data_IF_218213535337
#
_entry.id   IF_218213535337
#
_cell.length_a   1.000
_cell.length_b   1.000
_cell.length_c   1.000
_cell.angle_alpha   90.00
_cell.angle_beta   90.00
_cell.angle_gamma   90.00
#
_symmetry.space_group_name_H-M   'P 1'
#
loop_
_entity.id
_entity.type
_entity.pdbx_description
1 polymer ?
#
# COMPACT_ATOMS: atom_id res chain seq x y z
N UNK A 1 -6.10 47.40 -14.17
CA UNK A 1 -5.72 46.10 -14.62
C UNK A 1 -7.25 45.84 -15.96
N UNK A 2 -6.47 45.96 -16.96
CA UNK A 2 -7.29 46.04 -17.83
C UNK A 2 -7.90 44.76 -18.27
N UNK A 3 -9.46 44.70 -19.47
CA UNK A 3 -9.84 43.06 -19.62
C UNK A 3 -8.97 41.85 -20.18
N UNK A 4 -7.95 42.43 -21.13
CA UNK A 4 -7.11 41.61 -21.86
C UNK A 4 -6.05 41.11 -21.01
N UNK A 5 -5.38 42.51 -20.37
CA UNK A 5 -4.31 42.02 -18.84
C UNK A 5 -5.29 40.93 -17.99
N UNK A 6 -6.03 41.23 -17.41
CA UNK A 6 -6.73 40.32 -16.32
C UNK A 6 -7.05 38.66 -17.31
N UNK A 7 -7.24 38.70 -18.69
CA UNK A 7 -7.59 37.24 -19.69
C UNK A 7 -6.57 36.52 -19.25
N UNK A 8 -5.22 37.29 -19.70
CA UNK A 8 -3.64 36.96 -20.07
C UNK A 8 -3.57 36.43 -18.28
N UNK A 9 -3.63 37.38 -17.51
CA UNK A 9 -3.40 36.67 -15.75
C UNK A 9 -3.61 35.63 -15.33
N UNK A 10 -5.10 35.60 -15.51
CA UNK A 10 -6.00 34.52 -15.26
C UNK A 10 -6.17 32.81 -15.92
N UNK A 11 -5.14 33.23 -17.18
CA UNK A 11 -5.31 32.29 -18.37
C UNK A 11 -6.55 31.98 -18.67
N UNK A 12 -7.27 33.22 -19.41
CA UNK A 12 -8.73 32.71 -19.77
C UNK A 12 -8.79 33.10 -21.39
N UNK A 13 -9.52 31.85 -22.09
CA UNK A 13 -9.66 31.63 -23.27
C UNK A 13 -9.91 33.73 -24.04
N UNK A 14 -9.63 33.95 -25.54
CA UNK A 14 -10.39 35.30 -25.89
C UNK A 14 -11.93 35.19 -25.63
N UNK A 15 -12.72 36.17 -25.94
CA UNK A 15 -14.05 35.95 -26.11
C UNK A 15 -14.78 35.52 -26.74
N UNK A 16 -14.29 35.12 -27.81
CA UNK A 16 -15.19 34.46 -28.90
C UNK A 16 -15.49 33.10 -28.68
N UNK A 17 -13.89 32.70 -28.24
CA UNK A 17 -13.46 31.24 -27.75
C UNK A 17 -14.14 30.97 -26.69
N UNK A 18 -13.98 31.66 -25.81
CA UNK A 18 -15.23 31.59 -24.30
C UNK A 18 -16.39 31.36 -24.82
N UNK A 19 -17.06 32.19 -25.45
CA UNK A 19 -18.78 32.19 -25.38
C UNK A 19 -19.02 31.27 -26.48
N UNK A 20 -18.34 30.69 -27.18
CA UNK A 20 -18.36 29.23 -28.12
C UNK A 20 -18.33 28.47 -27.37
N UNK A 21 -17.48 27.92 -26.22
CA UNK A 21 -17.51 27.19 -25.21
C UNK A 21 -18.02 26.75 -24.14
N UNK A 22 -18.62 28.17 -23.43
CA UNK A 22 -19.66 28.33 -22.78
C UNK A 22 -21.23 28.16 -23.56
N UNK A 23 -21.17 27.69 -24.85
CA UNK A 23 -22.50 27.56 -25.45
C UNK A 23 -22.21 26.44 -26.23
N UNK A 24 -21.49 25.46 -26.18
CA UNK A 24 -20.89 24.11 -26.25
C UNK A 24 -21.47 23.04 -25.23
N UNK A 25 -21.60 24.00 -23.83
CA UNK A 25 -22.05 23.11 -22.81
C UNK A 25 -23.29 23.48 -22.43
N UNK A 26 -23.74 25.07 -22.51
CA UNK A 26 -24.66 25.55 -22.09
C UNK A 26 -25.52 26.47 -22.56
N UNK A 27 -26.64 26.71 -22.48
CA UNK A 27 -27.42 28.45 -23.05
C UNK A 27 -27.47 29.33 -21.79
N UNK A 28 -26.55 29.36 -20.89
CA UNK A 28 -26.20 29.98 -19.79
C UNK A 28 -25.61 31.09 -20.24
N UNK A 29 -25.66 32.49 -20.10
CA UNK A 29 -24.67 33.11 -20.02
C UNK A 29 -23.29 32.77 -19.01
N UNK A 30 -22.04 33.22 -19.51
CA UNK A 30 -20.84 33.60 -18.26
C UNK A 30 -21.65 33.68 -17.00
N UNK A 31 -22.21 35.13 -16.67
CA UNK A 31 -22.92 35.70 -15.41
C UNK A 31 -23.63 34.48 -14.98
N UNK A 32 -24.75 34.04 -15.90
CA UNK A 32 -25.57 32.81 -14.78
C UNK A 32 -24.82 31.80 -14.59
N UNK A 33 -24.21 31.38 -15.26
CA UNK A 33 -23.34 29.93 -14.99
C UNK A 33 -22.42 29.55 -13.78
N UNK A 34 -21.80 31.07 -13.74
CA UNK A 34 -20.93 31.49 -12.82
C UNK A 34 -21.82 31.74 -11.34
N UNK A 35 -23.10 32.05 -11.52
CA UNK A 35 -23.83 32.53 -10.59
C UNK A 35 -24.40 30.96 -9.85
N UNK A 36 -24.93 30.36 -11.44
CA UNK A 36 -25.36 29.00 -10.73
C UNK A 36 -24.39 27.83 -10.09
N UNK A 37 -23.06 28.11 -10.76
CA UNK A 37 -21.89 27.15 -9.97
C UNK A 37 -22.18 27.30 -8.45
N UNK A 38 -22.03 28.76 -7.97
CA UNK A 38 -21.86 29.16 -6.33
C UNK A 38 -23.77 29.04 -5.59
N UNK A 39 -23.95 28.77 -6.14
CA UNK A 39 -25.76 29.00 -5.75
C UNK A 39 -26.26 27.64 -5.73
N UNK A 40 -26.10 26.93 -6.87
CA UNK A 40 -26.86 25.43 -6.88
C UNK A 40 -25.41 24.59 -7.18
N UNK A 41 -24.38 24.49 -6.43
CA UNK A 41 -23.37 23.43 -7.65
C UNK A 41 -23.97 22.04 -7.96
N UNK A 42 -24.97 21.42 -7.25
CA UNK A 42 -25.86 20.31 -7.56
C UNK A 42 -26.21 20.00 -8.38
N UNK A 43 -26.42 21.03 -9.26
CA UNK A 43 -27.60 21.23 -10.82
C UNK A 43 -26.58 21.25 -12.52
N UNK A 44 -25.18 21.67 -11.78
CA UNK A 44 -24.70 21.94 -12.81
C UNK A 44 -24.29 20.51 -13.69
N UNK A 45 -24.95 20.69 -14.81
CA UNK A 45 -24.79 19.06 -15.88
C UNK A 45 -22.85 19.35 -15.94
N UNK A 46 -22.51 17.58 -16.36
CA UNK A 46 -21.16 17.34 -16.73
C UNK A 46 -20.37 18.20 -17.64
N UNK A 47 -20.94 18.85 -18.65
CA UNK A 47 -20.82 20.02 -19.26
C UNK A 47 -20.03 21.41 -18.73
N UNK A 48 -21.14 21.76 -18.50
CA UNK A 48 -20.43 22.70 -17.45
C UNK A 48 -19.73 22.84 -15.99
N UNK A 49 -19.62 21.69 -15.13
CA UNK A 49 -18.89 21.30 -14.76
C UNK A 49 -17.32 21.32 -15.27
N UNK A 50 -17.36 21.01 -16.13
CA UNK A 50 -16.52 20.37 -17.48
C UNK A 50 -15.33 22.15 -17.81
N UNK A 51 -16.16 22.79 -18.22
CA UNK A 51 -16.31 24.40 -18.83
C UNK A 51 -15.45 25.12 -17.56
N UNK A 52 -16.21 24.89 -16.23
CA UNK A 52 -15.67 25.38 -15.27
C UNK A 52 -14.36 25.38 -14.78
N UNK A 53 -14.09 24.07 -14.41
CA UNK A 53 -13.03 23.19 -14.63
C UNK A 53 -11.48 23.92 -15.44
N UNK A 54 -11.94 23.60 -16.17
CA UNK A 54 -11.07 23.89 -17.54
C UNK A 54 -10.92 25.77 -17.75
N UNK A 55 -11.80 26.57 -16.70
CA UNK A 55 -11.96 28.21 -17.07
C UNK A 55 -11.84 28.35 -18.26
N UNK A 56 -12.90 28.39 -18.69
CA UNK A 56 -13.54 28.65 -20.16
C UNK A 56 -12.60 27.51 -21.43
N UNK A 57 -11.60 27.09 -21.21
CA UNK A 57 -11.09 26.29 -22.40
C UNK A 57 -11.56 25.24 -22.47
N UNK A 58 -11.24 24.64 -23.69
CA UNK A 58 -11.45 23.32 -23.64
C UNK A 58 -10.58 21.90 -23.43
N UNK A 59 -10.57 20.93 -23.25
CA UNK A 59 -10.02 19.59 -22.28
C UNK A 59 -8.61 19.92 -22.90
N UNK A 60 -7.70 20.03 -22.36
CA UNK A 60 -6.46 19.98 -23.07
C UNK A 60 -5.64 18.62 -23.27
N UNK A 61 -5.27 18.50 -24.54
CA UNK A 61 -4.47 17.55 -25.07
C UNK A 61 -3.77 16.81 -24.09
N UNK A 62 -3.10 15.25 -24.36
CA UNK A 62 -2.44 14.51 -23.58
C UNK A 62 -1.37 15.41 -23.70
N UNK A 63 -0.82 16.07 -24.70
CA UNK A 63 0.51 16.64 -24.57
C UNK A 63 0.88 17.98 -23.74
N UNK A 64 -0.51 18.58 -23.57
CA UNK A 64 -0.88 20.22 -23.46
C UNK A 64 -0.86 19.84 -21.51
N UNK A 65 -1.22 18.91 -21.14
CA UNK A 65 -1.39 18.29 -19.91
C UNK A 65 0.03 17.73 -19.05
N UNK A 66 0.85 17.20 -19.92
CA UNK A 66 2.00 16.81 -19.58
C UNK A 66 3.11 18.29 -19.35
N UNK A 67 2.94 19.07 -20.22
CA UNK A 67 3.47 20.33 -20.22
C UNK A 67 3.00 21.36 -19.39
N UNK A 68 2.09 21.19 -18.44
CA UNK A 68 0.71 22.07 -17.61
C UNK A 68 2.19 21.49 -16.87
N UNK A 69 1.91 19.81 -16.33
CA UNK A 69 2.53 19.52 -15.20
C UNK A 69 3.44 19.48 -14.66
N UNK A 70 4.47 19.10 -15.96
CA UNK A 70 6.03 20.04 -15.77
C UNK A 70 6.16 21.09 -15.55
N UNK A 71 5.39 21.99 -16.10
CA UNK A 71 5.73 23.67 -15.26
C UNK A 71 5.41 23.67 -14.05
N UNK A 72 4.44 23.44 -13.54
CA UNK A 72 4.18 22.97 -12.10
C UNK A 72 5.14 22.27 -11.33
N UNK A 73 6.14 21.31 -11.58
CA UNK A 73 6.76 20.81 -10.92
C UNK A 73 8.07 21.47 -10.85
N UNK A 74 8.61 21.90 -11.62
CA UNK A 74 9.67 23.35 -11.88
C UNK A 74 9.19 24.58 -10.98
N UNK A 75 8.15 25.06 -10.73
CA UNK A 75 7.67 25.92 -10.21
C UNK A 75 7.65 26.05 -8.28
N UNK A 76 9.15 26.94 -8.30
CA UNK A 76 9.16 26.83 -6.50
C UNK A 76 7.98 27.28 -5.46
N UNK A 77 8.18 26.68 -4.11
CA UNK A 77 6.71 27.16 -3.54
C UNK A 77 6.42 28.40 -3.48
N UNK A 78 7.72 29.43 -3.39
CA UNK A 78 7.67 31.00 -3.56
C UNK A 78 7.23 31.40 -4.74
N UNK A 79 7.53 31.24 -5.91
CA UNK A 79 7.68 31.57 -7.22
C UNK A 79 5.89 30.86 -6.92
N UNK A 80 4.82 30.27 -6.74
CA UNK A 80 3.84 29.26 -6.65
C UNK A 80 2.97 30.73 -5.62
N UNK A 81 3.22 30.73 -4.43
CA UNK A 81 2.79 31.77 -4.11
C UNK A 81 2.63 33.30 -4.21
N UNK A 82 3.72 33.72 -4.82
CA UNK A 82 3.39 35.06 -5.78
C UNK A 82 2.49 34.82 -6.82
N UNK A 83 2.36 33.91 -7.44
CA UNK A 83 1.78 33.83 -8.90
C UNK A 83 0.40 33.56 -8.34
N UNK A 84 -0.06 33.39 -7.48
CA UNK A 84 -1.81 33.25 -6.54
C UNK A 84 -2.16 34.43 -6.20
N UNK A 85 -0.93 34.88 -5.18
CA UNK A 85 -1.06 36.54 -5.25
C UNK A 85 -1.84 37.39 -6.51
N UNK A 86 -0.87 37.41 -7.51
CA UNK A 86 -1.35 38.18 -8.82
C UNK A 86 -2.33 37.58 -9.06
N UNK A 87 -2.82 36.74 -9.34
CA UNK A 87 -4.41 36.12 -9.60
C UNK A 87 -5.54 36.13 -8.86
N UNK A 88 -5.46 36.54 -7.68
CA UNK A 88 -6.84 36.96 -7.00
C UNK A 88 -7.74 37.92 -6.82
N UNK A 89 -6.52 39.27 -6.71
CA UNK A 89 -7.44 40.72 -7.13
C UNK A 89 -7.74 40.46 -8.77
N UNK A 90 -7.62 39.81 -9.66
CA UNK A 90 -7.43 39.88 -11.18
C UNK A 90 -9.18 38.96 -11.47
N UNK A 91 -9.91 38.33 -10.85
CA UNK A 91 -10.76 37.53 -10.22
C UNK A 91 -11.83 38.77 -10.37
N UNK A 92 -12.97 38.09 -10.69
CA UNK A 92 -14.23 38.77 -10.59
C UNK A 92 -15.38 38.11 -9.39
N UNK A 93 -15.95 38.83 -8.97
CA UNK A 93 -17.22 38.10 -8.08
C UNK A 93 -17.62 36.79 -8.62
N UNK A 94 -17.20 36.12 -7.52
CA UNK A 94 -18.03 34.35 -7.77
C UNK A 94 -16.90 33.77 -8.67
N UNK A 95 -16.13 34.72 -9.06
CA UNK A 95 -15.43 33.34 -10.32
C UNK A 95 -14.60 32.48 -10.34
N UNK A 96 -13.45 32.96 -8.93
CA UNK A 96 -12.77 32.22 -8.51
C UNK A 96 -13.43 30.96 -8.07
N UNK A 97 -14.57 31.26 -7.02
CA UNK A 97 -14.96 30.19 -6.19
C UNK A 97 -15.53 29.36 -7.38
N UNK A 98 -16.44 29.77 -8.53
CA UNK A 98 -17.13 28.89 -9.09
C UNK A 98 -16.09 27.98 -10.01
N UNK A 99 -15.01 28.56 -10.47
CA UNK A 99 -13.91 27.57 -10.71
C UNK A 99 -13.38 26.72 -10.08
N UNK A 100 -13.46 27.05 -8.48
CA UNK A 100 -13.32 25.87 -7.54
C UNK A 100 -14.02 24.86 -7.42
N UNK A 101 -15.10 25.52 -7.36
CA UNK A 101 -16.43 24.31 -7.58
C UNK A 101 -15.95 23.21 -8.37
N UNK A 102 -15.86 24.07 -9.89
CA UNK A 102 -16.43 22.95 -10.89
C UNK A 102 -14.58 21.88 -11.12
N UNK A 103 -13.80 22.10 -10.34
CA UNK A 103 -12.68 21.42 -9.89
C UNK A 103 -13.30 20.55 -9.07
N UNK A 104 -13.47 21.04 -8.02
CA UNK A 104 -14.18 20.13 -7.10
C UNK A 104 -15.12 18.83 -7.42
N UNK A 105 -16.18 19.22 -8.12
CA UNK A 105 -17.16 19.00 -8.60
C UNK A 105 -16.87 17.80 -9.73
N UNK A 106 -16.02 17.84 -10.53
CA UNK A 106 -15.23 16.81 -11.63
C UNK A 106 -14.98 16.30 -11.00
N UNK A 107 -13.90 16.04 -9.60
CA UNK A 107 -13.43 15.25 -9.25
C UNK A 107 -14.09 14.12 -7.57
N UNK A 108 -15.07 15.21 -7.81
CA UNK A 108 -16.07 14.56 -7.24
C UNK A 108 -16.66 13.07 -7.42
N UNK A 109 -17.35 13.59 -8.57
CA UNK A 109 -17.88 12.63 -9.58
C UNK A 109 -17.01 11.86 -10.26
N UNK A 110 -15.62 12.31 -10.48
CA UNK A 110 -14.77 11.28 -11.36
C UNK A 110 -14.80 10.00 -10.30
N UNK A 111 -14.35 10.30 -8.65
CA UNK A 111 -14.41 9.63 -7.58
C UNK A 111 -15.83 9.12 -7.31
N UNK A 112 -16.95 9.23 -6.89
CA UNK A 112 -17.86 8.73 -6.84
C UNK A 112 -18.25 7.43 -8.02
N UNK A 113 -18.07 7.70 -9.39
CA UNK A 113 -17.60 6.82 -10.44
C UNK A 113 -16.93 5.53 -10.06
N UNK A 114 -16.01 6.03 -10.20
CA UNK A 114 -14.82 5.00 -9.59
C UNK A 114 -15.40 4.55 -8.12
N UNK A 115 -15.95 4.66 -7.41
CA UNK A 115 -16.53 4.16 -6.18
C UNK A 115 -17.52 2.90 -6.29
N UNK A 116 -18.14 3.96 -7.53
CA UNK A 116 -19.48 2.62 -7.72
C UNK A 116 -19.19 1.11 -8.38
N UNK A 117 -18.02 1.47 -9.00
CA UNK A 117 -17.18 0.61 -9.80
C UNK A 117 -15.90 -0.12 -9.27
N UNK A 118 -15.97 0.52 -8.05
CA UNK A 118 -15.21 -0.27 -6.91
C UNK A 118 -16.07 -1.26 -5.94
N UNK A 119 -17.57 -0.55 -6.02
CA UNK A 119 -18.32 -1.48 -5.04
C UNK A 119 -18.74 -2.86 -5.77
N UNK A 120 -18.71 -2.29 -7.05
CA UNK A 120 -19.55 -3.48 -8.04
C UNK A 120 -18.66 -4.54 -7.94
N UNK A 121 -17.49 -4.19 -8.00
CA UNK A 121 -16.13 -5.53 -8.44
C UNK A 121 -16.21 -5.92 -6.48
N UNK A 122 -16.02 -5.34 -5.62
CA UNK A 122 -16.14 -5.62 -4.24
C UNK A 122 -17.24 -6.63 -4.44
N UNK A 123 -18.60 -6.35 -4.11
CA UNK A 123 -19.95 -7.04 -3.90
C UNK A 123 -19.64 -8.60 -5.11
N UNK A 124 -19.10 -8.60 -5.95
CA UNK A 124 -18.80 -9.72 -6.98
C UNK A 124 -17.60 -10.40 -6.41
N UNK A 125 -16.81 -9.95 -5.91
CA UNK A 125 -15.72 -10.96 -5.20
C UNK A 125 -16.53 -11.47 -4.19
N UNK A 126 -16.91 -10.74 -3.05
CA UNK A 126 -17.43 -11.17 -1.78
C UNK A 126 -17.51 -12.44 -1.15
N UNK A 127 -18.52 -12.93 -1.70
CA UNK A 127 -19.10 -14.42 -2.05
C UNK A 127 -17.84 -15.39 -1.59
N UNK A 128 -16.93 -15.11 -2.63
CA UNK A 128 -15.83 -16.09 -2.67
C UNK A 128 -14.67 -15.58 -1.64
N UNK A 129 -14.29 -15.10 -1.10
CA UNK A 129 -13.60 -14.19 -0.35
C UNK A 129 -13.33 -15.40 0.60
N UNK A 130 -11.93 -15.85 0.82
CA UNK A 130 -12.20 -16.09 2.40
C UNK A 130 -12.50 -16.10 3.51
N UNK A 131 -13.23 -16.36 4.49
CA UNK A 131 -13.46 -16.20 5.82
C UNK A 131 -13.38 -14.78 6.23
N UNK A 132 -11.68 -14.33 6.70
CA UNK A 132 -10.66 -13.73 7.20
C UNK A 132 -11.16 -12.56 6.24
N UNK A 133 -11.24 -12.46 5.56
CA UNK A 133 -11.11 -11.14 4.37
C UNK A 133 -12.37 -10.84 4.30
N UNK A 134 -13.52 -11.63 4.68
CA UNK A 134 -14.76 -11.31 4.83
C UNK A 134 -15.07 -10.47 5.64
N UNK A 135 -14.72 -11.11 7.06
CA UNK A 135 -14.08 -10.11 8.50
C UNK A 135 -13.65 -8.91 8.27
N UNK A 136 -12.94 -8.84 7.62
CA UNK A 136 -12.14 -7.39 7.82
C UNK A 136 -12.91 -6.31 6.55
N UNK A 137 -13.69 -6.84 5.89
CA UNK A 137 -14.43 -6.73 4.82
C UNK A 137 -15.78 -5.76 6.25
N UNK A 138 -16.28 -6.49 6.72
CA UNK A 138 -17.40 -5.88 7.43
C UNK A 138 -16.57 -5.08 8.71
N UNK A 139 -15.42 -5.60 9.77
CA UNK A 139 -15.13 -4.92 10.09
C UNK A 139 -14.52 -3.05 9.92
N UNK A 140 -14.45 -3.09 8.29
CA UNK A 140 -14.26 -1.51 8.28
C UNK A 140 -13.38 -1.26 8.52
N UNK A 141 -12.50 -1.92 8.78
CA UNK A 141 -10.70 -1.20 9.10
C UNK A 141 -10.38 -0.45 7.69
N UNK A 142 -9.21 0.41 8.01
CA UNK A 142 -9.25 1.46 7.21
C UNK A 142 -7.66 0.51 6.68
N UNK A 143 -6.72 0.09 7.11
CA UNK A 143 -5.64 -0.90 6.59
C UNK A 143 -5.74 -1.96 7.54
N UNK A 144 -4.64 -2.68 6.96
CA UNK A 144 -3.99 -3.90 7.44
C UNK A 144 -3.09 -4.79 6.56
N UNK A 145 -2.55 -5.37 7.10
CA UNK A 145 -1.18 -6.33 6.76
C UNK A 145 0.35 -6.26 8.23
N UNK A 146 1.00 -5.83 7.67
CA UNK A 146 2.41 -5.85 8.43
C UNK A 146 3.19 -4.65 8.97
N UNK A 147 3.50 -4.49 10.28
CA UNK A 147 5.16 -3.76 10.07
C UNK A 147 6.20 -4.18 10.17
N UNK A 148 6.99 -3.77 9.27
CA UNK A 148 8.30 -4.30 8.47
C UNK A 148 9.67 -3.46 8.65
N UNK A 149 10.63 -4.41 9.53
CA UNK A 149 11.64 -3.62 10.07
C UNK A 149 13.04 -4.04 8.83
N UNK A 150 13.54 -3.29 8.13
CA UNK A 150 15.07 -3.24 7.42
C UNK A 150 16.22 -3.70 8.78
N UNK A 151 16.74 -4.82 8.47
CA UNK A 151 17.82 -4.92 9.58
C UNK A 151 18.88 -4.05 9.15
N UNK A 152 20.22 -4.19 10.30
CA UNK A 152 21.04 -3.13 10.01
C UNK A 152 21.96 -3.61 8.74
N UNK A 153 21.94 -4.39 7.97
CA UNK A 153 22.87 -4.92 6.53
C UNK A 153 21.63 -4.67 5.87
N UNK A 154 20.40 -4.76 5.93
CA UNK A 154 19.84 -4.36 4.79
C UNK A 154 19.50 -3.09 4.47
N UNK A 155 19.57 -1.75 5.60
CA UNK A 155 20.00 -0.58 5.74
C UNK A 155 21.21 -0.15 4.95
N UNK A 156 22.42 -0.90 4.80
CA UNK A 156 23.77 0.13 3.61
C UNK A 156 23.30 -0.98 2.20
N UNK A 157 21.86 -1.22 1.76
CA UNK A 157 21.36 -1.74 0.31
C UNK A 157 21.46 -0.80 0.09
N UNK A 158 22.33 -0.27 -1.73
CA UNK A 158 22.38 0.76 -2.51
C UNK A 158 20.86 1.39 -2.64
N UNK A 159 20.22 2.55 -2.81
CA UNK A 159 19.29 3.07 -3.12
C UNK A 159 18.67 2.61 -4.06
N UNK A 160 19.16 2.46 -5.32
CA UNK A 160 18.74 1.71 -6.21
C UNK A 160 17.71 0.02 -6.39
N UNK A 161 19.13 -0.44 -5.88
CA UNK A 161 18.49 -1.96 -5.01
C UNK A 161 17.60 -1.61 -4.56
N UNK A 162 17.02 -0.99 -3.27
CA UNK A 162 16.39 -0.76 -2.34
C UNK A 162 15.21 -0.35 -3.37
N UNK A 163 14.74 0.23 -4.27
CA UNK A 163 13.63 0.89 -5.27
C UNK A 163 13.33 -0.22 -5.75
N UNK A 164 13.88 -1.03 -6.34
CA UNK A 164 13.58 -2.35 -7.71
C UNK A 164 13.26 -3.15 -6.13
N UNK A 165 13.55 -3.57 -5.24
CA UNK A 165 13.38 -4.45 -3.93
C UNK A 165 11.40 -4.00 -3.77
N UNK A 166 11.52 -2.99 -3.62
CA UNK A 166 9.96 -2.09 -3.34
C UNK A 166 8.91 -2.35 -4.05
N UNK A 167 9.46 -1.97 -5.39
CA UNK A 167 8.55 -1.82 -6.76
C UNK A 167 8.24 -3.87 -6.82
N UNK A 168 9.38 -4.67 -6.65
CA UNK A 168 9.18 -6.14 -7.43
C UNK A 168 8.19 -6.61 -5.95
N UNK A 169 8.03 -6.46 -4.92
CA UNK A 169 7.46 -6.54 -3.48
C UNK A 169 5.92 -6.13 -3.95
N UNK A 170 5.70 -5.05 -4.08
CA UNK A 170 4.27 -4.39 -4.38
C UNK A 170 3.81 -4.96 -5.71
N UNK A 171 4.40 -5.64 -6.81
CA UNK A 171 4.11 -5.81 -7.68
C UNK A 171 3.47 -7.07 -7.15
N UNK A 172 4.31 -7.58 -6.34
CA UNK A 172 4.55 -9.63 -5.56
C UNK A 172 2.80 -9.48 -5.21
N UNK A 173 2.69 -8.43 -4.29
CA UNK A 173 1.24 -8.69 -3.60
C UNK A 173 0.28 -8.07 -4.51
N UNK A 174 0.43 -7.88 -5.42
CA UNK A 174 -0.98 -6.57 -6.17
C UNK A 174 -1.77 -8.23 -6.95
N UNK A 175 -0.11 -9.20 -7.28
CA UNK A 175 -0.28 -10.73 -7.95
C UNK A 175 -0.97 -11.44 -6.70
N UNK A 176 -0.48 -11.65 -5.79
CA UNK A 176 -0.87 -12.78 -4.81
C UNK A 176 -2.31 -12.62 -4.66
N UNK A 177 -2.77 -10.76 -3.97
CA UNK A 177 -4.11 -10.88 -3.77
C UNK A 177 -5.12 -11.20 -5.08
N UNK A 178 -4.59 -10.82 -6.44
CA UNK A 178 -5.67 -11.08 -7.62
C UNK A 178 -5.53 -12.52 -7.40
N UNK A 179 -4.41 -13.41 -7.16
CA UNK A 179 -5.05 -14.96 -7.02
C UNK A 179 -5.48 -15.67 -5.65
N UNK A 180 -5.52 -15.53 -4.80
CA UNK A 180 -6.40 -15.43 -3.79
C UNK A 180 -7.78 -14.77 -3.68
N UNK A 181 -7.98 -13.85 -4.99
CA UNK A 181 -9.28 -13.90 -4.98
C UNK A 181 -9.74 -12.49 -4.19
N UNK A 182 -8.83 -11.72 -3.70
CA UNK A 182 -9.13 -10.75 -2.81
C UNK A 182 -8.70 -9.13 -3.39
N UNK A 183 -8.17 -8.82 -4.16
CA UNK A 183 -7.38 -7.97 -5.08
C UNK A 183 -8.64 -6.98 -4.94
N UNK A 184 -9.98 -7.36 -5.32
CA UNK A 184 -10.98 -6.20 -5.40
C UNK A 184 -10.96 -5.75 -3.95
N UNK A 185 -11.42 -6.03 -3.30
CA UNK A 185 -11.85 -6.49 -2.09
C UNK A 185 -10.59 -5.47 -1.11
N UNK A 186 -9.64 -6.09 -1.12
CA UNK A 186 -8.88 -5.44 0.07
C UNK A 186 -6.97 -4.71 -0.40
N UNK A 187 -6.87 -4.72 -1.42
CA UNK A 187 -5.88 -4.13 -2.38
C UNK A 187 -5.48 -2.93 -1.95
N UNK A 188 -6.79 -1.99 -1.41
CA UNK A 188 -6.29 -0.43 -1.42
C UNK A 188 -6.09 0.03 -0.24
N UNK A 189 -6.43 -1.73 0.88
CA UNK A 189 -5.83 -1.07 1.94
C UNK A 189 -5.13 -2.34 2.67
N UNK A 190 -4.37 -3.11 2.02
CA UNK A 190 -3.55 -3.77 2.41
C UNK A 190 -2.12 -3.15 2.37
N UNK A 191 -1.36 -2.75 3.30
CA UNK A 191 0.06 -2.29 3.44
C UNK A 191 1.38 -2.87 4.21
N UNK A 192 2.34 -2.89 4.22
CA UNK A 192 3.32 -2.99 4.55
C UNK A 192 4.28 -1.85 4.98
N UNK A 193 4.28 -1.62 6.39
CA UNK A 193 4.91 -0.01 6.86
C UNK A 193 6.17 -0.64 7.19
N UNK A 194 6.79 0.20 6.78
CA UNK A 194 8.14 -0.01 6.71
C UNK A 194 9.36 1.06 7.39
N UNK A 195 10.11 0.65 8.55
CA UNK A 195 10.59 1.02 9.38
C UNK A 195 12.02 0.69 9.30
N UNK A 196 12.93 1.64 10.00
CA UNK A 196 14.37 0.82 10.06
C UNK A 196 14.65 0.36 11.53
N UNK A 197 15.03 -0.56 11.73
CA UNK A 197 15.48 -1.02 13.11
C UNK A 197 17.54 -0.17 13.94
N UNK A 198 17.13 -0.96 14.90
CA UNK A 198 18.57 0.09 15.12
C UNK A 198 19.95 -0.62 14.66
N UNK A 199 20.77 0.25 14.37
CA UNK A 199 21.90 -0.03 13.53
C UNK A 199 22.64 -1.59 14.41
N UNK A 200 22.55 -1.65 15.33
CA UNK A 200 23.21 -2.76 16.32
C UNK A 200 22.03 -4.13 15.72
N UNK A 201 20.60 -4.09 14.90
CA UNK A 201 19.95 -4.77 15.03
C UNK A 201 20.00 -5.65 13.45
N UNK A 202 20.80 -7.01 14.18
CA UNK A 202 21.38 -7.81 12.75
C UNK A 202 20.01 -9.08 12.60
N UNK A 203 20.13 -9.80 11.59
CA UNK A 203 19.56 -10.82 11.37
C UNK A 203 20.49 -12.04 11.37
N UNK A 204 21.00 -12.83 12.39
CA UNK A 204 21.95 -13.97 12.54
C UNK A 204 21.78 -14.88 10.77
N UNK A 205 22.70 -14.36 10.07
CA UNK A 205 23.00 -15.57 8.53
C UNK A 205 22.47 -16.73 9.14
N UNK A 206 21.67 -17.51 8.49
CA UNK A 206 21.24 -18.62 7.91
C UNK A 206 22.00 -20.00 8.06
N UNK A 207 23.69 -19.88 7.27
CA UNK A 207 24.82 -20.71 7.58
C UNK A 207 25.24 -20.64 9.09
N UNK A 208 25.16 -19.56 10.30
CA UNK A 208 25.66 -20.08 11.37
C UNK A 208 25.06 -21.03 12.42
N UNK A 209 24.02 -21.87 11.51
CA UNK A 209 22.67 -22.91 12.06
C UNK A 209 23.39 -23.99 11.71
N UNK A 210 24.59 -24.64 11.22
CA UNK A 210 24.67 -25.50 10.80
C UNK A 210 26.35 -25.60 11.57
N UNK A 211 26.97 -25.17 12.54
CA UNK A 211 28.25 -25.20 13.79
C UNK A 211 28.08 -24.93 14.90
N UNK A 212 26.91 -25.53 15.86
CA UNK A 212 26.69 -25.26 17.10
C UNK A 212 26.79 -26.35 17.87
N UNK A 213 28.14 -26.93 17.65
CA UNK A 213 28.38 -27.88 18.23
C UNK A 213 29.40 -27.43 19.15
N UNK A 214 29.48 -26.08 19.64
CA UNK A 214 30.36 -25.11 20.32
C UNK A 214 29.30 -24.11 22.36
N UNK A 215 29.15 -24.95 22.77
CA UNK A 215 28.79 -24.24 24.32
C UNK A 215 29.14 -22.63 24.32
N UNK A 216 27.69 -22.12 24.21
CA UNK A 216 27.47 -20.09 23.90
C UNK A 216 26.48 -19.79 23.77
N UNK A 217 25.73 -19.61 25.28
CA UNK A 217 24.90 -18.86 25.21
C UNK A 217 25.46 -17.52 25.03
N UNK A 218 23.98 -16.93 24.49
CA UNK A 218 23.95 -15.71 24.64
C UNK A 218 23.64 -14.67 23.13
N UNK A 219 24.14 -14.97 22.64
CA UNK A 219 24.21 -13.78 21.35
C UNK A 219 22.50 -13.81 20.23
N UNK A 220 22.37 -14.72 20.04
CA UNK A 220 21.30 -14.58 19.17
C UNK A 220 19.60 -14.20 19.89
N UNK A 221 19.52 -14.33 21.32
CA UNK A 221 18.54 -14.01 22.01
C UNK A 221 18.93 -12.52 21.90
N UNK A 222 19.65 -11.66 21.62
CA UNK A 222 20.05 -10.33 21.89
C UNK A 222 19.62 -9.61 20.83
N UNK A 223 19.87 -10.10 19.51
CA UNK A 223 19.43 -9.33 18.41
C UNK A 223 18.24 -9.74 18.02
N UNK A 224 17.47 -10.23 18.46
CA UNK A 224 15.58 -10.55 18.42
C UNK A 224 14.84 -9.86 19.46
N UNK A 225 15.62 -9.28 20.51
CA UNK A 225 14.82 -9.10 21.35
C UNK A 225 15.18 -7.29 21.25
N UNK A 226 15.97 -6.93 20.33
CA UNK A 226 16.51 -5.43 20.09
C UNK A 226 15.16 -5.06 19.05
N UNK A 227 14.92 -6.26 17.62
CA UNK A 227 13.43 -6.23 17.04
C UNK A 227 12.21 -6.24 17.56
N UNK A 228 12.13 -6.54 18.42
CA UNK A 228 10.82 -6.41 19.48
C UNK A 228 10.81 -5.60 20.44
N UNK A 229 11.53 -4.89 20.70
CA UNK A 229 11.75 -3.58 21.34
C UNK A 229 11.47 -2.72 20.65
N UNK A 230 12.01 -2.27 19.08
CA UNK A 230 12.29 -1.21 17.91
C UNK A 230 10.30 -2.02 17.61
N UNK A 231 9.48 -2.77 17.59
CA UNK A 231 8.46 -2.84 17.22
C UNK A 231 7.48 -2.62 17.74
N UNK A 232 7.80 -2.68 19.50
CA UNK A 232 6.83 -2.05 20.73
C UNK A 232 6.62 -0.90 20.65
N UNK A 233 7.79 0.02 20.33
CA UNK A 233 7.71 1.25 20.45
C UNK A 233 7.64 2.09 18.97
N UNK A 234 7.35 1.57 18.22
CA UNK A 234 6.44 1.81 16.79
C UNK A 234 4.77 1.95 17.02
N UNK A 235 5.13 0.64 17.67
CA UNK A 235 3.09 0.57 17.99
C UNK A 235 2.67 1.58 18.88
N UNK A 236 3.61 1.56 19.77
CA UNK A 236 3.60 2.74 21.04
C UNK A 236 3.47 4.58 20.22
N UNK A 237 4.27 4.83 19.55
CA UNK A 237 4.25 6.14 18.93
C UNK A 237 5.53 5.82 17.56
N UNK A 238 5.16 5.64 16.58
CA UNK A 238 5.90 5.27 15.29
C UNK A 238 6.59 7.03 15.19
N UNK A 239 6.58 8.38 15.30
CA UNK A 239 6.97 9.49 15.72
C UNK A 239 8.56 9.66 16.42
N UNK A 240 7.74 9.26 17.68
CA UNK A 240 8.94 8.90 18.58
C UNK A 240 10.12 8.34 18.18
N UNK A 241 9.89 7.07 17.84
CA UNK A 241 10.78 5.89 17.55
C UNK A 241 11.71 6.10 16.35
N UNK A 242 11.12 6.88 15.03
CA UNK A 242 11.81 7.40 14.06
C UNK A 242 12.80 8.90 14.19
N UNK A 243 12.66 9.21 15.62
CA UNK A 243 13.42 10.79 16.03
C UNK A 243 14.47 9.91 17.01
N UNK A 244 14.74 8.54 17.00
CA UNK A 244 15.56 7.67 18.17
C UNK A 244 17.18 8.30 17.29
N UNK A 245 18.04 8.53 18.09
CA UNK A 245 19.59 8.99 17.78
C UNK A 245 20.37 7.47 16.88
N UNK A 246 19.71 6.46 17.42
CA UNK A 246 20.76 4.87 16.98
C UNK A 246 19.26 4.70 15.40
N UNK A 247 18.81 5.24 14.92
CA UNK A 247 17.47 4.73 13.92
C UNK A 247 18.08 5.69 12.58
N UNK A 248 18.08 5.27 11.50
CA UNK A 248 18.07 6.26 10.26
C UNK A 248 16.21 6.63 10.32
N UNK A 249 15.38 7.81 9.98
CA UNK A 249 13.89 7.72 9.93
C UNK A 249 14.07 7.10 8.29
N UNK A 250 12.85 6.73 8.11
CA UNK A 250 11.98 6.85 6.60
C UNK A 250 11.38 7.25 6.16
N UNK A 251 10.88 7.02 5.32
CA UNK A 251 9.95 8.76 4.47
C UNK A 251 8.67 8.05 4.32
N UNK A 252 8.06 7.02 5.71
CA UNK A 252 6.83 6.52 5.92
C UNK A 252 5.66 7.37 6.48
N UNK A 253 4.94 7.42 5.50
CA UNK A 253 3.83 8.58 6.19
C UNK A 253 2.89 7.78 6.74
N UNK A 254 2.70 8.61 8.13
CA UNK A 254 1.73 7.48 8.92
C UNK A 254 0.77 8.51 9.76
N UNK A 255 0.51 9.80 8.85
CA UNK A 255 -0.38 10.82 9.49
C UNK A 255 -1.91 10.30 9.19
N UNK A 256 -1.76 9.29 7.81
CA UNK A 256 -3.32 8.90 8.21
C UNK A 256 -3.85 7.51 9.69
N UNK A 257 -3.43 7.45 10.21
CA UNK A 257 -3.43 6.55 11.37
C UNK A 257 -4.04 7.32 12.82
N UNK A 258 -5.15 8.03 12.67
CA UNK A 258 -5.62 8.93 13.55
C UNK A 258 -5.85 8.06 14.80
N UNK A 259 -6.06 6.74 14.95
CA UNK A 259 -6.46 6.17 16.36
C UNK A 259 -4.82 5.12 16.55
N UNK A 260 -3.49 5.41 15.64
CA UNK A 260 -2.19 4.87 15.90
C UNK A 260 -2.48 3.47 14.99
N UNK A 261 -1.45 2.67 15.11
CA UNK A 261 -1.10 1.53 13.95
C UNK A 261 -1.80 -0.06 14.83
N UNK A 262 -2.29 0.18 16.18
CA UNK A 262 -2.82 -1.04 16.81
C UNK A 262 -4.48 -1.06 16.15
N UNK A 263 -5.17 0.50 16.01
CA UNK A 263 -6.63 0.67 15.83
C UNK A 263 -6.37 0.28 14.49
N UNK A 264 -5.16 -0.01 13.36
CA UNK A 264 -5.66 0.63 12.07
C UNK A 264 -5.76 -0.58 11.42
N UNK A 265 -5.85 -1.94 12.05
CA UNK A 265 -5.93 -3.39 11.31
C UNK A 265 -4.68 -3.86 10.79
N UNK A 266 -3.64 -3.37 11.11
CA UNK A 266 -2.50 -4.15 11.06
C UNK A 266 -2.22 -5.07 12.09
N UNK A 267 -1.13 -6.24 11.84
CA UNK A 267 -0.80 -7.50 12.88
C UNK A 267 -0.12 -6.72 13.83
N UNK A 268 -0.51 -7.41 15.63
CA UNK A 268 0.01 -6.40 16.13
C UNK A 268 1.00 -7.55 16.83
N UNK A 269 0.73 -8.61 16.93
CA UNK A 269 1.29 -9.87 17.49
C UNK A 269 2.75 -10.66 16.32
N UNK A 270 2.52 -9.84 15.45
CA UNK A 270 3.84 -10.77 13.96
C UNK A 270 4.58 -9.42 13.33
N UNK A 271 5.35 -9.06 13.55
CA UNK A 271 6.16 -8.32 12.46
C UNK A 271 7.28 -9.02 11.45
N UNK A 272 7.30 -8.28 10.47
CA UNK A 272 8.43 -9.37 9.51
C UNK A 272 9.78 -8.11 9.43
N UNK A 273 10.55 -9.00 9.32
CA UNK A 273 12.37 -8.31 8.97
C UNK A 273 12.80 -8.31 7.51
N UNK A 274 12.89 -7.54 7.00
CA UNK A 274 13.69 -7.16 5.92
C UNK A 274 15.25 -7.60 5.67
N UNK A 275 15.86 -8.45 5.70
CA UNK A 275 17.20 -8.96 5.50
C UNK A 275 17.91 -8.68 4.28
N UNK A 276 18.85 -8.67 4.07
CA UNK A 276 19.35 -8.99 2.51
C UNK A 276 18.93 -10.30 1.20
N UNK A 277 18.59 -11.15 2.67
CA UNK A 277 18.70 -12.24 2.06
C UNK A 277 16.97 -12.56 1.48
N UNK A 278 16.23 -11.93 2.26
CA UNK A 278 15.12 -11.02 1.77
C UNK A 278 15.13 -10.53 0.33
N UNK A 279 15.87 -9.05 0.75
CA UNK A 279 15.74 -8.67 -0.42
C UNK A 279 16.17 -9.16 -2.14
N UNK A 280 17.26 -9.76 -1.54
CA UNK A 280 18.18 -10.74 -2.83
C UNK A 280 16.92 -11.64 -3.47
N UNK A 281 16.49 -12.45 -2.69
CA UNK A 281 15.14 -13.44 -3.21
C UNK A 281 14.09 -12.64 -3.47
N UNK A 282 13.53 -11.47 -3.20
CA UNK A 282 12.74 -10.78 -4.10
C UNK A 282 13.27 -10.11 -5.35
N UNK A 283 14.27 -9.37 -5.41
CA UNK A 283 14.81 -9.16 -6.89
C UNK A 283 15.49 -9.95 -7.69
N UNK A 284 16.50 -10.76 -7.44
CA UNK A 284 17.16 -11.90 -8.05
C UNK A 284 16.56 -12.85 -8.24
N UNK A 285 15.49 -13.13 -7.63
CA UNK A 285 14.38 -14.41 -8.16
C UNK A 285 13.14 -13.76 -8.88
N UNK A 286 13.44 -13.18 -9.34
CA UNK A 286 12.37 -12.59 -9.99
C UNK A 286 11.67 -14.18 -11.58
N UNK A 287 12.82 -15.18 -11.19
CA UNK A 287 12.16 -16.27 -11.22
C UNK A 287 11.17 -17.33 -10.89
N UNK A 288 11.23 -16.92 -9.77
CA UNK A 288 10.47 -17.83 -8.94
C UNK A 288 9.88 -17.52 -7.69
N UNK A 289 8.48 -17.21 -7.52
CA UNK A 289 7.63 -17.00 -6.45
C UNK A 289 7.53 -17.68 -5.45
N UNK A 290 7.97 -18.99 -5.60
CA UNK A 290 7.77 -19.97 -4.05
C UNK A 290 9.36 -19.99 -3.69
N UNK A 291 10.27 -19.12 -4.10
CA UNK A 291 11.45 -19.10 -3.34
C UNK A 291 11.67 -17.70 -2.60
N UNK A 292 10.84 -16.80 -2.95
CA UNK A 292 10.51 -15.87 -2.23
C UNK A 292 10.19 -15.42 -0.73
N UNK A 293 10.91 -14.98 0.47
CA UNK A 293 10.06 -15.54 1.71
C UNK A 293 10.79 -14.24 2.94
N UNK A 294 10.69 -14.08 3.76
CA UNK A 294 10.48 -13.00 4.85
C UNK A 294 10.64 -13.58 6.17
N UNK A 295 11.21 -13.15 7.29
CA UNK A 295 11.36 -13.41 8.49
C UNK A 295 10.71 -12.99 9.37
N UNK A 296 9.45 -13.69 9.86
CA UNK A 296 8.23 -13.00 10.82
C UNK A 296 8.59 -13.58 12.35
N UNK A 297 8.75 -12.71 13.15
CA UNK A 297 8.84 -12.74 14.39
C UNK A 297 7.93 -12.45 15.32
N UNK A 298 7.50 -13.58 16.69
CA UNK A 298 6.71 -13.38 17.09
C UNK A 298 6.92 -12.37 18.31
N UNK A 299 5.94 -11.16 18.27
CA UNK A 299 5.60 -9.82 18.96
C UNK A 299 6.65 -10.33 20.28
N UNK A 300 6.03 -10.96 21.38
CA UNK A 300 5.84 -10.61 22.43
C UNK A 300 7.20 -11.89 22.75
N UNK A 301 7.83 -13.14 22.39
CA UNK A 301 8.37 -14.26 22.56
C UNK A 301 9.51 -13.61 23.27
N UNK A 302 9.75 -14.56 24.65
CA UNK A 302 9.08 -15.20 24.72
C UNK A 302 7.97 -15.06 25.69
N UNK A 303 6.61 -15.52 25.86
CA UNK A 303 5.50 -15.28 25.90
C UNK A 303 5.71 -16.14 27.84
N UNK A 304 5.46 -15.32 28.49
CA UNK A 304 5.48 -15.85 29.99
C UNK A 304 5.03 -16.73 30.41
N UNK A 305 5.38 -17.96 30.86
CA UNK A 305 4.03 -19.53 30.99
C UNK A 305 4.00 -19.86 30.27
N UNK A 306 4.56 -19.97 28.76
CA UNK A 306 4.61 -20.79 27.42
C UNK A 306 5.26 -21.61 27.23
N UNK A 307 4.80 -23.04 27.05
CA UNK A 307 5.77 -23.84 26.85
C UNK A 307 5.96 -23.53 24.94
N UNK A 308 7.39 -23.63 24.57
CA UNK A 308 7.75 -23.24 23.26
C UNK A 308 8.56 -24.80 22.70
N UNK A 309 8.29 -25.28 21.39
CA UNK A 309 8.78 -25.89 20.47
C UNK A 309 10.54 -25.77 20.52
N UNK A 310 11.13 -27.12 20.84
CA UNK A 310 12.59 -27.04 21.14
C UNK A 310 12.99 -26.62 19.75
N UNK A 311 14.27 -25.90 19.93
CA UNK A 311 14.66 -24.66 18.72
C UNK A 311 14.17 -24.02 18.31
N UNK A 312 12.95 -23.30 18.76
CA UNK A 312 12.17 -22.21 17.85
C UNK A 312 12.98 -20.86 18.75
N UNK A 313 12.74 -20.06 17.90
CA UNK A 313 13.61 -19.04 18.38
C UNK A 313 12.82 -17.44 18.36
N UNK A 314 11.78 -17.76 18.18
CA UNK A 314 10.89 -16.84 18.45
C UNK A 314 10.30 -16.16 16.77
N UNK A 315 11.05 -16.65 16.36
CA UNK A 315 10.78 -16.12 14.61
C UNK A 315 10.31 -17.33 13.62
N UNK A 316 9.92 -17.44 12.32
CA UNK A 316 10.44 -18.48 11.62
C UNK A 316 10.33 -17.69 10.07
N UNK A 317 10.94 -18.33 8.55
CA UNK A 317 10.81 -18.04 7.36
C UNK A 317 9.39 -18.09 6.88
N UNK A 318 8.87 -17.24 6.20
CA UNK A 318 7.51 -17.76 5.87
C UNK A 318 7.37 -17.03 4.37
N UNK A 319 6.74 -18.23 3.49
CA UNK A 319 6.93 -17.65 1.88
C UNK A 319 5.68 -16.71 1.71
N UNK A 320 5.97 -15.64 1.13
CA UNK A 320 5.71 -14.07 0.58
C UNK A 320 4.01 -14.13 0.28
N UNK A 321 3.92 -15.59 -0.53
CA UNK A 321 2.28 -15.76 -0.95
C UNK A 321 1.67 -15.80 0.17
N UNK A 322 1.66 -16.05 1.36
CA UNK A 322 1.23 -16.97 2.36
C UNK A 322 0.85 -15.62 3.55
N UNK A 323 1.78 -14.38 3.35
CA UNK A 323 1.39 -13.40 4.18
C UNK A 323 0.45 -12.39 3.86
N UNK A 324 -0.58 -13.20 2.38
CA UNK A 324 -2.03 -12.63 2.36
C UNK A 324 -2.46 -13.42 2.31
N UNK A 325 -2.53 -15.11 3.01
CA UNK A 325 -3.50 -16.24 3.03
C UNK A 325 -3.13 -16.83 4.00
N UNK A 326 -2.59 -18.33 4.28
CA UNK A 326 -2.92 -18.84 5.15
C UNK A 326 -2.00 -18.47 6.47
N UNK A 327 -0.97 -17.86 6.31
CA UNK A 327 -0.08 -16.99 7.53
C UNK A 327 -0.69 -16.24 8.00
N UNK A 328 -1.49 -14.87 7.54
CA UNK A 328 -2.30 -13.79 8.08
C UNK A 328 -3.62 -14.09 8.56
N UNK A 329 -4.07 -15.22 7.74
CA UNK A 329 -5.36 -15.94 8.98
C UNK A 329 -4.76 -16.43 10.46
N UNK A 330 -3.39 -17.32 10.03
CA UNK A 330 -3.28 -18.08 11.47
C UNK A 330 -2.87 -16.61 12.58
N UNK A 331 -2.33 -16.21 11.81
CA UNK A 331 -1.83 -14.70 13.11
C UNK A 331 -2.86 -14.13 13.30
N UNK A 332 -3.58 -13.65 12.56
CA UNK A 332 -5.08 -12.62 13.02
C UNK A 332 -6.32 -13.52 13.76
N UNK A 333 -6.44 -14.88 13.23
CA UNK A 333 -7.63 -15.72 13.51
C UNK A 333 -7.51 -16.76 15.12
N UNK A 334 -6.70 -16.59 14.49
CA UNK A 334 -5.99 -18.36 15.20
C UNK A 334 -4.87 -18.51 16.06
N UNK A 335 -4.30 -17.00 16.10
CA UNK A 335 -3.10 -17.03 17.60
C UNK A 335 -3.20 -17.78 18.32
N UNK A 336 -4.25 -17.73 18.98
CA UNK A 336 -4.79 -18.80 20.74
C UNK A 336 -4.91 -20.02 20.40
N UNK A 337 -4.99 -20.67 19.30
CA UNK A 337 -4.73 -22.13 18.72
C UNK A 337 -3.46 -22.60 18.43
N UNK A 338 -2.70 -21.62 17.36
CA UNK A 338 -2.09 -22.37 16.80
C UNK A 338 -0.84 -20.44 16.62
N UNK A 339 0.14 -21.18 17.94
CA UNK A 339 1.11 -20.01 17.83
C UNK A 339 2.24 -20.30 17.09
N UNK A 340 3.29 -19.68 16.89
CA UNK A 340 4.34 -19.55 16.11
C UNK A 340 5.50 -20.53 16.02
N UNK A 341 5.23 -20.86 16.92
CA UNK A 341 6.12 -22.46 17.36
C UNK A 341 5.87 -23.75 16.61
N UNK A 342 3.99 -23.84 16.59
CA UNK A 342 3.41 -24.48 15.39
C UNK A 342 3.93 -24.27 14.14
N UNK A 343 4.17 -22.84 13.63
CA UNK A 343 3.90 -22.55 12.66
C UNK A 343 5.34 -22.94 11.91
N UNK A 344 6.22 -22.31 12.69
CA UNK A 344 7.72 -22.53 12.60
C UNK A 344 8.34 -24.50 12.30
N UNK A 345 7.55 -25.36 13.47
CA UNK A 345 7.56 -26.71 13.44
C UNK A 345 7.18 -27.16 11.61
N UNK A 346 6.04 -26.62 10.89
CA UNK A 346 5.49 -27.17 9.75
C UNK A 346 6.24 -25.75 8.79
N UNK A 347 7.08 -25.20 9.02
CA UNK A 347 8.09 -24.27 7.87
C UNK A 347 8.83 -25.41 7.88
N UNK A 348 9.34 -26.24 9.11
CA UNK A 348 10.62 -27.12 8.44
C UNK A 348 10.56 -28.27 7.82
N UNK A 349 9.19 -28.27 7.38
CA UNK A 349 8.57 -29.44 6.36
C UNK A 349 8.73 -28.96 4.69
N UNK A 350 8.95 -27.94 4.48
CA UNK A 350 8.99 -27.04 3.42
C UNK A 350 10.25 -27.30 3.16
N UNK A 351 10.45 -26.79 1.77
CA UNK A 351 11.52 -26.43 0.86
C UNK A 351 11.91 -24.97 1.76
N UNK A 352 13.26 -25.14 1.99
CA UNK A 352 13.55 -23.78 2.78
C UNK A 352 13.51 -23.43 4.34
N UNK A 353 12.60 -24.19 4.80
CA UNK A 353 12.44 -24.20 6.37
C UNK A 353 11.40 -22.99 6.41
N UNK A 354 10.39 -22.97 5.19
CA UNK A 354 10.25 -21.54 5.28
C UNK A 354 8.37 -21.80 5.34
N UNK A 355 7.22 -21.27 6.04
CA UNK A 355 6.39 -21.53 6.32
C UNK A 355 5.37 -21.06 5.13
N UNK A 356 4.19 -22.56 4.19
CA UNK A 356 3.47 -22.62 3.42
C UNK A 356 2.37 -22.82 4.01
N UNK A 357 2.18 -23.82 4.55
CA UNK A 357 0.76 -24.69 4.87
C UNK A 357 0.58 -25.06 6.30
N UNK A 358 -0.25 -25.14 7.25
CA UNK A 358 -0.27 -26.54 7.71
C UNK A 358 -0.67 -28.01 7.54
N UNK A 359 -1.12 -27.97 6.30
CA UNK A 359 -0.98 -28.86 5.15
C UNK A 359 0.35 -29.76 5.25
N UNK A 360 0.67 -30.83 5.59
CA UNK A 360 2.00 -31.38 5.40
C UNK A 360 2.09 -31.77 3.52
N UNK A 361 1.19 -32.07 2.87
CA UNK A 361 0.98 -32.14 1.40
C UNK A 361 1.44 -31.15 0.87
N UNK A 362 0.70 -30.07 1.47
CA UNK A 362 0.87 -28.30 0.81
C UNK A 362 2.09 -27.89 0.91
N UNK A 363 2.80 -28.10 2.11
CA UNK A 363 3.79 -27.61 2.63
C UNK A 363 4.88 -28.32 1.63
N UNK A 364 5.35 -28.96 1.02
CA UNK A 364 5.75 -29.87 0.15
C UNK A 364 6.02 -29.00 -1.00
N UNK A 365 4.39 -28.73 -1.80
CA UNK A 365 4.01 -28.41 -2.92
C UNK A 365 5.80 -27.51 -3.53
N UNK A 366 6.02 -27.11 -4.30
CA UNK A 366 6.84 -26.58 -5.14
C UNK A 366 6.30 -26.55 -6.63
N UNK A 367 5.86 -25.45 -7.25
CA UNK A 367 5.36 -24.66 -8.39
C UNK A 367 6.59 -24.00 -9.22
N UNK A 368 6.22 -23.82 -10.32
CA UNK A 368 6.94 -23.17 -11.33
C UNK A 368 6.56 -21.57 -11.57
N UNK A 369 5.77 -21.21 -10.41
CA UNK A 369 5.68 -19.91 -10.41
C UNK A 369 6.37 -18.96 -10.18
N UNK A 370 5.76 -17.96 -11.23
CA UNK A 370 7.09 -16.66 -11.41
C UNK A 370 6.13 -15.31 -12.08
N UNK A 371 6.77 -13.96 -11.98
CA UNK A 371 6.34 -13.24 -12.77
C UNK A 371 5.86 -13.09 -13.76
N UNK A 372 6.31 -13.77 -15.11
CA UNK A 372 6.01 -14.34 -16.32
C UNK A 372 4.59 -15.15 -16.66
N UNK A 373 4.64 -16.24 -15.73
CA UNK A 373 3.42 -17.45 -15.79
C UNK A 373 2.49 -17.19 -14.59
N UNK A 374 2.53 -16.36 -14.27
CA UNK A 374 2.10 -15.84 -12.67
C UNK A 374 1.84 -17.46 -11.53
N UNK A 375 1.05 -17.52 -11.04
CA UNK A 375 0.71 -18.69 -9.93
C UNK A 375 0.24 -19.96 -10.84
N UNK A 376 0.66 -20.46 -11.28
CA UNK A 376 0.36 -21.38 -11.77
C UNK A 376 -0.56 -22.98 -11.01
N UNK A 377 -1.82 -23.97 -11.92
CA UNK A 377 -2.57 -24.15 -10.94
C UNK A 377 -2.15 -25.42 -10.16
N UNK A 378 -0.96 -25.82 -9.95
CA UNK A 378 -0.37 -26.63 -9.24
C UNK A 378 -0.07 -25.54 -7.72
N UNK A 379 0.00 -24.35 -8.11
CA UNK A 379 0.40 -23.67 -6.61
C UNK A 379 -1.05 -23.47 -5.75
N UNK A 380 -0.69 -23.52 -4.46
CA UNK A 380 -1.46 -22.57 -3.34
C UNK A 380 -2.53 -21.81 -4.05
N UNK A 381 -2.37 -20.71 -4.14
CA UNK A 381 -3.08 -19.33 -4.96
C UNK A 381 -3.26 -19.58 -6.45
N UNK A 382 -2.84 -20.58 -7.01
CA UNK A 382 -2.98 -21.24 -8.39
C UNK A 382 -4.43 -21.92 -8.54
N UNK A 383 -4.40 -22.90 -7.46
CA UNK A 383 -5.68 -24.09 -7.18
C UNK A 383 -7.09 -23.33 -6.97
N UNK A 384 -7.12 -22.04 -5.96
CA UNK A 384 -7.67 -21.43 -5.55
C UNK A 384 -8.34 -20.73 -6.67
N UNK A 385 -7.71 -19.43 -7.23
CA UNK A 385 -8.15 -18.85 -8.49
C UNK A 385 -8.83 -19.44 -9.65
N UNK A 386 -8.01 -20.96 -9.68
CA UNK A 386 -8.83 -21.60 -10.76
C UNK A 386 -10.46 -22.19 -10.41
N UNK A 387 -10.63 -22.72 -8.93
CA UNK A 387 -11.36 -23.22 -8.14
C UNK A 387 -12.77 -21.75 -8.15
N UNK A 388 -12.32 -20.99 -8.15
CA UNK A 388 -12.68 -19.36 -8.11
C UNK A 388 -13.90 -19.08 -9.34
N UNK A 389 -13.00 -19.77 -10.80
CA UNK A 389 -13.05 -19.54 -11.81
C UNK A 389 -14.07 -20.18 -12.53
N UNK A 390 -14.07 -21.46 -12.00
CA UNK A 390 -15.15 -22.87 -12.49
C UNK A 390 -16.29 -22.19 -11.67
N UNK A 391 -16.49 -21.95 -10.07
CA UNK A 391 -17.57 -21.24 -9.63
C UNK A 391 -18.12 -20.35 -10.47
N UNK A 392 -17.60 -19.49 -10.76
CA UNK A 392 -18.21 -18.15 -11.51
C UNK A 392 -18.73 -18.04 -12.88
N UNK A 393 -18.24 -19.79 -13.42
CA UNK A 393 -19.05 -19.67 -14.40
C UNK A 393 -20.52 -20.76 -14.49
N UNK A 394 -20.79 -21.62 -13.40
CA UNK A 394 -21.62 -22.13 -12.95
C UNK A 394 -22.93 -20.85 -12.53
#
# INVERSE_FOLDING_TARGET
MTESERRVVLDLPDPDMETANIKAATNLSRAELIEKAVTDRGSLTDAEVLVLKNRFWTSPTREENSRITDGFMDLSEEAGDEFFDVKAPAYLPNEEEAFNIGIQEFWGREKALKDVQINSAVNAALPFAPEWIRQLYREGKQQWGYICLYDAAAQKIDAERLEEFQSALCGFFEHALRFNGSKDIINGKWRYMTFNAPSTAFVSPATSLQNKDSNGESADQDAGSLFRNAFREILEDPETYQRREDVVPTDEYIDNLDNGIADSGFLTNTFLVFDPVCIDLVVESGYFYDNMRVLAFEAEFPVPGRTYKEGYQGYTWVRLDQLVYYFYDLRLNKADEVGMDKIWEAAQKSRNGAFVSMDSEEAMNWSHSRHQTTFTSDSILGKRRYTLREALRQ
#
